data_IF_016585093726
#
_entry.id   IF_016585093726
#
_cell.length_a   1.000
_cell.length_b   1.000
_cell.length_c   1.000
_cell.angle_alpha   90.00
_cell.angle_beta   90.00
_cell.angle_gamma   90.00
#
_symmetry.space_group_name_H-M   'P 1'
#
loop_
_entity.id
_entity.type
_entity.pdbx_description
1 polymer ?
#
# COMPACT_ATOMS: atom_id res chain seq x y z
N UNK A 1 -0.91 -18.67 32.92
CA UNK A 1 -1.25 -17.49 32.15
C UNK A 1 -0.21 -17.71 30.99
N UNK A 2 -0.56 -17.80 29.80
CA UNK A 2 0.65 -17.71 29.16
C UNK A 2 1.99 -17.21 29.01
N UNK A 3 3.26 -18.16 28.85
CA UNK A 3 4.34 -17.75 29.07
C UNK A 3 4.78 -16.47 27.87
N UNK A 4 4.73 -15.01 27.84
CA UNK A 4 5.37 -14.19 27.63
C UNK A 4 6.86 -14.76 26.75
N UNK A 5 6.82 -15.07 25.84
CA UNK A 5 8.12 -15.12 25.40
C UNK A 5 8.95 -13.40 25.17
N UNK A 6 9.95 -13.82 26.35
CA UNK A 6 10.51 -12.21 26.13
C UNK A 6 11.45 -12.23 24.52
N UNK A 7 10.53 -11.26 24.13
CA UNK A 7 11.26 -10.68 22.88
C UNK A 7 12.61 -10.10 23.15
N UNK A 8 13.29 -10.94 22.56
CA UNK A 8 14.94 -10.75 22.13
C UNK A 8 15.18 -9.44 21.30
N UNK A 9 15.78 -8.78 21.45
CA UNK A 9 15.70 -7.84 20.47
C UNK A 9 17.27 -7.96 19.67
N UNK A 10 17.73 -8.97 20.29
CA UNK A 10 19.03 -9.54 19.58
C UNK A 10 18.78 -10.14 18.18
N UNK A 11 17.40 -10.25 17.64
CA UNK A 11 17.17 -11.18 16.94
C UNK A 11 16.51 -10.81 15.71
N UNK A 12 16.82 -9.22 15.72
CA UNK A 12 16.24 -7.96 14.82
C UNK A 12 17.51 -7.40 13.99
N UNK A 13 17.87 -7.36 13.44
CA UNK A 13 18.88 -6.54 12.54
C UNK A 13 18.26 -4.63 12.53
N UNK A 14 17.27 -5.19 12.22
CA UNK A 14 16.94 -3.76 11.70
C UNK A 14 15.90 -2.46 13.16
N UNK A 15 16.87 -3.39 13.88
CA UNK A 15 16.81 -2.40 15.52
C UNK A 15 17.61 -1.48 16.06
N UNK A 16 18.83 -1.85 15.10
CA UNK A 16 20.21 -1.50 16.11
C UNK A 16 20.14 -0.01 15.49
N UNK A 17 20.85 0.73 16.04
CA UNK A 17 20.71 2.01 15.49
C UNK A 17 22.24 1.77 14.68
N UNK A 18 22.29 3.01 13.67
CA UNK A 18 23.10 2.13 12.31
C UNK A 18 24.39 3.12 12.76
N UNK A 19 25.29 2.46 12.27
CA UNK A 19 26.67 3.34 12.60
C UNK A 19 27.33 4.23 11.92
N UNK A 20 27.87 5.49 12.80
CA UNK A 20 27.99 6.45 11.85
C UNK A 20 27.06 7.69 11.93
N UNK A 21 25.66 7.22 12.73
CA UNK A 21 24.37 8.33 12.44
C UNK A 21 24.01 8.47 13.69
N UNK A 22 23.51 9.62 14.59
CA UNK A 22 23.17 10.14 15.57
C UNK A 22 21.83 9.40 15.92
N UNK A 23 21.26 9.63 17.46
CA UNK A 23 19.83 9.10 17.36
C UNK A 23 19.07 9.47 16.87
N UNK A 24 18.94 11.16 16.63
CA UNK A 24 18.08 11.88 15.93
C UNK A 24 17.82 11.88 15.03
N UNK A 25 18.85 11.73 14.00
CA UNK A 25 19.23 11.31 12.42
C UNK A 25 18.55 9.89 12.18
N UNK A 26 18.72 9.04 12.78
CA UNK A 26 18.45 7.61 12.81
C UNK A 26 16.31 7.44 12.87
N UNK A 27 16.17 8.21 14.22
CA UNK A 27 14.44 8.94 14.39
C UNK A 27 14.24 8.95 13.24
N UNK A 28 14.71 10.63 12.91
CA UNK A 28 14.10 11.42 11.70
C UNK A 28 13.99 10.67 10.57
N UNK A 29 15.05 9.66 9.86
CA UNK A 29 14.97 8.83 8.61
C UNK A 29 13.58 7.68 9.01
N UNK A 30 12.87 7.82 10.30
CA UNK A 30 11.65 6.95 10.54
C UNK A 30 10.40 7.59 10.47
N UNK A 31 10.74 9.07 10.08
CA UNK A 31 9.52 9.56 10.16
C UNK A 31 9.31 10.20 8.28
N UNK A 32 8.31 9.53 8.21
CA UNK A 32 7.29 10.14 6.95
C UNK A 32 6.53 11.01 6.59
N UNK A 33 6.61 12.44 6.17
CA UNK A 33 5.67 13.47 6.22
C UNK A 33 5.25 13.90 4.89
N UNK A 34 3.77 13.99 5.05
CA UNK A 34 3.21 14.30 4.03
C UNK A 34 3.07 15.22 3.11
N UNK A 35 3.83 16.25 4.04
CA UNK A 35 4.18 17.57 3.21
C UNK A 35 5.06 17.76 2.40
N UNK A 36 6.20 16.69 2.20
CA UNK A 36 7.40 16.37 1.84
C UNK A 36 7.11 15.48 0.58
N UNK A 37 5.99 14.98 0.54
CA UNK A 37 5.60 13.59 -0.89
C UNK A 37 4.31 14.31 -1.81
N UNK A 38 4.98 13.65 -2.68
CA UNK A 38 3.66 14.28 -4.11
C UNK A 38 3.43 12.80 -4.16
N UNK A 39 1.68 12.63 -4.69
CA UNK A 39 1.22 11.85 -5.54
C UNK A 39 1.73 11.25 -6.98
N UNK A 40 2.47 10.16 -7.50
CA UNK A 40 3.54 9.41 -8.34
C UNK A 40 2.09 9.24 -9.39
N UNK A 41 1.62 10.08 -10.13
CA UNK A 41 0.86 9.43 -11.47
C UNK A 41 1.63 8.79 -12.43
N UNK A 42 2.67 8.45 -11.96
CA UNK A 42 3.66 7.64 -13.07
C UNK A 42 4.37 6.42 -13.13
N UNK A 43 3.93 6.08 -11.40
CA UNK A 43 3.95 5.01 -11.24
C UNK A 43 3.32 3.94 -11.74
N UNK A 44 1.99 3.96 -12.27
CA UNK A 44 0.94 3.20 -13.04
C UNK A 44 0.97 3.41 -13.64
N UNK A 45 1.57 4.56 -14.86
CA UNK A 45 1.62 5.23 -15.75
C UNK A 45 0.99 4.02 -17.12
N UNK A 46 1.79 3.02 -17.23
CA UNK A 46 1.90 2.02 -18.36
C UNK A 46 0.30 1.71 -18.38
N UNK A 47 -0.39 1.53 -17.29
CA UNK A 47 -1.78 1.03 -16.81
C UNK A 47 -2.93 1.85 -17.92
N UNK A 48 -2.53 3.10 -17.27
CA UNK A 48 -3.22 4.48 -17.72
C UNK A 48 -3.04 4.38 -19.58
N UNK A 49 -2.07 4.35 -19.41
CA UNK A 49 -1.68 4.14 -21.00
C UNK A 49 -2.56 3.26 -22.39
N UNK A 50 -2.57 2.03 -21.07
CA UNK A 50 -3.29 1.38 -22.01
C UNK A 50 -5.17 1.33 -21.91
N UNK A 51 -5.25 2.17 -20.99
CA UNK A 51 -6.78 1.79 -20.80
C UNK A 51 -6.99 3.41 -19.76
N UNK A 52 -7.53 4.90 -20.32
CA UNK A 52 -7.53 5.57 -18.90
C UNK A 52 -8.08 5.37 -17.96
N UNK A 53 -8.65 4.23 -17.68
CA UNK A 53 -9.31 3.79 -16.87
C UNK A 53 -9.35 3.32 -15.48
N UNK A 54 -7.60 3.12 -15.80
CA UNK A 54 -6.83 2.66 -14.91
C UNK A 54 -5.90 3.69 -14.35
N UNK A 55 -6.23 4.98 -14.36
CA UNK A 55 -5.39 5.90 -14.11
C UNK A 55 -5.54 6.44 -12.30
N UNK A 56 -4.69 5.97 -11.78
CA UNK A 56 -4.57 6.53 -10.75
C UNK A 56 -2.93 6.53 -10.05
N UNK A 57 -3.05 7.30 -8.76
CA UNK A 57 -1.59 7.88 -8.05
C UNK A 57 -1.59 7.24 -6.75
N UNK A 58 0.02 6.98 -6.43
CA UNK A 58 0.62 6.27 -5.00
C UNK A 58 1.05 7.67 -4.59
N UNK A 59 1.27 7.56 -3.07
CA UNK A 59 2.39 8.41 -2.55
C UNK A 59 2.68 7.25 -1.50
N UNK A 60 3.99 6.92 -1.71
CA UNK A 60 4.82 6.33 -0.82
C UNK A 60 5.13 6.58 0.30
N UNK A 61 5.03 6.13 1.49
CA UNK A 61 5.72 6.17 3.18
C UNK A 61 6.44 4.92 3.50
N UNK A 62 6.32 3.99 3.41
CA UNK A 62 7.48 2.68 3.50
C UNK A 62 7.89 1.49 2.78
N UNK A 63 9.21 0.94 2.40
CA UNK A 63 9.31 0.38 1.22
C UNK A 63 9.35 0.55 0.27
N UNK A 64 9.64 -0.09 -0.80
CA UNK A 64 9.62 0.29 -1.85
C UNK A 64 8.92 -0.03 -2.77
N UNK A 65 7.88 -1.05 -2.53
CA UNK A 65 6.67 -1.58 -3.31
C UNK A 65 7.16 -2.20 -4.39
N UNK A 66 5.95 -2.66 -4.72
CA UNK A 66 5.93 -3.35 -6.36
C UNK A 66 6.18 -2.91 -7.62
N UNK A 67 6.16 -1.28 -7.65
CA UNK A 67 6.14 -0.28 -8.20
C UNK A 67 7.70 0.49 -8.29
N UNK A 68 8.52 -0.30 -7.60
CA UNK A 68 9.88 -0.08 -7.37
C UNK A 68 10.61 1.40 -8.57
N UNK A 69 10.18 2.74 -7.54
CA UNK A 69 11.18 3.65 -8.35
C UNK A 69 12.28 3.81 -6.99
N UNK A 70 13.48 3.23 -7.14
CA UNK A 70 14.50 3.02 -6.46
C UNK A 70 15.29 4.56 -6.06
N UNK A 71 14.27 5.76 -6.67
CA UNK A 71 14.71 7.23 -6.49
C UNK A 71 14.21 7.98 -5.49
N UNK A 72 13.24 6.96 -4.98
CA UNK A 72 12.17 8.23 -3.82
C UNK A 72 13.26 7.87 -2.28
N UNK A 73 14.11 8.87 -2.29
CA UNK A 73 15.30 8.93 -0.84
C UNK A 73 14.04 9.33 0.07
N UNK A 74 12.88 9.61 0.10
CA UNK A 74 11.87 10.24 1.24
C UNK A 74 11.12 8.98 2.10
N UNK A 75 11.30 7.91 0.98
CA UNK A 75 10.66 6.47 1.89
C UNK A 75 11.51 6.00 3.22
N UNK A 76 10.48 5.59 4.06
CA UNK A 76 11.33 4.96 5.18
C UNK A 76 11.82 3.65 5.08
N UNK A 77 12.72 4.04 5.14
CA UNK A 77 13.46 1.86 4.65
C UNK A 77 12.70 0.80 5.79
N UNK A 78 12.07 -0.41 4.79
CA UNK A 78 11.68 -1.18 5.56
C UNK A 78 11.86 -2.16 4.12
N UNK A 79 12.20 -3.89 5.28
CA UNK A 79 12.38 -4.79 4.91
C UNK A 79 11.28 -5.83 4.49
N UNK A 80 10.11 -5.69 5.84
CA UNK A 80 9.40 -6.75 5.76
C UNK A 80 7.96 -6.09 5.20
N UNK A 81 7.67 -4.78 4.70
CA UNK A 81 6.31 -4.37 4.57
C UNK A 81 6.36 -3.09 3.69
N UNK A 82 5.46 -2.73 2.88
CA UNK A 82 5.28 -1.42 2.08
C UNK A 82 4.09 -1.33 2.67
N UNK A 83 3.86 0.39 2.29
CA UNK A 83 3.02 1.16 2.89
C UNK A 83 3.21 2.79 2.15
N UNK A 84 1.70 2.37 1.47
CA UNK A 84 1.39 3.83 0.14
C UNK A 84 -0.28 3.90 0.89
N UNK A 85 -0.26 5.30 0.34
CA UNK A 85 -1.66 5.71 -0.02
C UNK A 85 -2.03 5.65 -1.64
N UNK A 86 -3.10 5.32 -2.08
CA UNK A 86 -3.70 5.36 -3.67
C UNK A 86 -5.20 6.23 -3.80
N UNK A 87 -4.44 7.10 -4.48
CA UNK A 87 -5.91 8.07 -5.05
C UNK A 87 -6.39 7.43 -6.46
N UNK A 88 -7.65 7.22 -6.46
CA UNK A 88 -8.55 6.50 -7.23
C UNK A 88 -9.39 7.61 -7.55
N UNK A 89 -9.50 8.06 -9.33
CA UNK A 89 -9.88 9.18 -9.79
C UNK A 89 -11.76 8.36 -9.78
N UNK A 90 -12.90 9.04 -9.33
CA UNK A 90 -14.10 8.84 -10.02
C UNK A 90 -14.37 8.14 -11.27
N UNK A 91 -15.09 6.50 -11.07
CA UNK A 91 -15.17 5.80 -12.45
C UNK A 91 -13.68 4.83 -12.86
N UNK A 92 -12.42 5.67 -12.05
CA UNK A 92 -11.14 4.52 -12.21
C UNK A 92 -11.31 3.41 -11.44
N UNK A 93 -10.74 2.40 -12.03
CA UNK A 93 -9.92 0.93 -11.53
C UNK A 93 -8.82 0.77 -11.46
N UNK A 94 -8.39 0.38 -10.48
CA UNK A 94 -7.42 -0.64 -9.90
C UNK A 94 -7.92 -2.25 -10.89
N UNK A 95 -7.27 -2.51 -12.25
CA UNK A 95 -7.29 -3.51 -13.15
C UNK A 95 -7.53 -4.87 -12.06
N UNK A 96 -7.63 -6.14 -12.14
CA UNK A 96 -7.56 -7.21 -11.80
C UNK A 96 -6.33 -7.99 -11.76
N UNK A 97 -5.65 -8.31 -10.91
CA UNK A 97 -4.82 -9.10 -10.83
C UNK A 97 -4.31 -9.93 -9.42
N UNK A 98 -3.62 -11.01 -9.60
CA UNK A 98 -3.10 -11.50 -8.41
C UNK A 98 -1.83 -11.16 -7.85
N UNK A 99 -1.83 -11.98 -6.43
CA UNK A 99 -0.22 -12.02 -5.69
C UNK A 99 -0.21 -13.04 -5.08
N UNK A 100 0.67 -13.70 -5.48
CA UNK A 100 0.85 -15.12 -5.05
C UNK A 100 1.82 -15.27 -3.43
N UNK A 101 2.65 -14.69 -3.29
CA UNK A 101 3.16 -14.26 -2.22
C UNK A 101 2.98 -13.51 -0.82
N UNK A 102 2.35 -12.53 -1.35
CA UNK A 102 1.79 -11.36 -0.17
C UNK A 102 0.64 -10.93 -0.14
N UNK A 103 0.36 -11.38 1.36
CA UNK A 103 -1.05 -10.33 1.71
C UNK A 103 -1.00 -9.15 1.55
N UNK A 104 -2.34 -8.65 0.98
CA UNK A 104 -2.56 -6.98 0.81
C UNK A 104 -3.66 -6.65 1.42
N UNK A 105 -3.26 -5.25 1.95
CA UNK A 105 -4.51 -5.25 2.46
C UNK A 105 -5.12 -3.34 2.19
N UNK A 106 -6.28 -3.31 1.95
CA UNK A 106 -6.45 -2.01 1.98
C UNK A 106 -7.61 -1.51 3.12
N UNK A 107 -7.01 -0.34 3.30
CA UNK A 107 -7.47 0.45 4.44
C UNK A 107 -8.05 2.18 3.61
N UNK A 108 -9.65 1.87 3.82
CA UNK A 108 -9.92 3.39 3.20
C UNK A 108 -10.17 4.53 4.12
N UNK A 109 -9.58 5.57 3.26
CA UNK A 109 -9.40 6.97 4.19
C UNK A 109 -10.34 7.81 3.95
N UNK A 110 -10.96 7.77 2.94
CA UNK A 110 -12.42 8.53 1.78
C UNK A 110 -12.50 7.44 0.59
N UNK A 111 -14.11 8.18 0.31
CA UNK A 111 -14.43 7.73 -0.96
C UNK A 111 -15.49 5.92 -0.63
N UNK A 112 -15.80 5.89 -1.58
CA UNK A 112 -16.48 4.52 -2.19
C UNK A 112 -15.97 3.81 -2.93
N UNK A 113 -15.56 2.44 -2.38
CA UNK A 113 -14.53 1.69 -3.73
C UNK A 113 -15.28 0.05 -3.78
N UNK A 114 -15.62 -0.13 -4.81
CA UNK A 114 -16.34 -1.83 -5.29
C UNK A 114 -15.19 -2.70 -5.20
N UNK A 115 -14.73 -3.45 -4.24
CA UNK A 115 -13.60 -4.36 -4.67
C UNK A 115 -14.06 -5.67 -4.77
N UNK A 116 -13.76 -6.97 -5.82
CA UNK A 116 -14.20 -7.77 -6.56
C UNK A 116 -12.84 -8.53 -5.77
N UNK A 117 -12.81 -9.76 -4.91
CA UNK A 117 -11.96 -10.32 -4.98
C UNK A 117 -12.60 -12.47 -5.41
N UNK A 118 -11.32 -12.72 -6.39
CA UNK A 118 -12.08 -14.13 -7.37
C UNK A 118 -10.79 -15.37 -7.15
N UNK A 119 -11.43 -17.01 -7.12
CA UNK A 119 -10.67 -17.60 -7.72
C UNK A 119 -11.16 -18.01 -8.94
N UNK A 120 -10.61 -19.69 -8.70
CA UNK A 120 -11.13 -20.15 -10.42
C UNK A 120 -12.78 -20.54 -9.89
N UNK A 121 -13.30 -20.75 -8.77
CA UNK A 121 -14.65 -21.09 -8.71
C UNK A 121 -15.52 -20.73 -7.95
N UNK A 122 -15.06 -19.35 -7.84
CA UNK A 122 -15.95 -18.26 -6.39
C UNK A 122 -15.61 -16.58 -6.93
N UNK A 123 -16.49 -15.87 -6.89
CA UNK A 123 -16.18 -14.76 -7.05
C UNK A 123 -17.06 -13.74 -5.62
N UNK A 124 -16.57 -12.83 -4.87
CA UNK A 124 -17.13 -12.23 -3.82
C UNK A 124 -16.90 -11.03 -4.54
N UNK A 125 -18.26 -10.30 -4.00
CA UNK A 125 -17.90 -8.39 -4.16
C UNK A 125 -18.61 -7.36 -3.24
N UNK A 126 -18.03 -6.53 -2.83
CA UNK A 126 -18.44 -5.64 -1.61
C UNK A 126 -18.02 -4.19 -1.79
N UNK A 127 -18.67 -3.06 -1.16
CA UNK A 127 -18.10 -1.91 -1.35
C UNK A 127 -17.98 -1.74 0.20
N UNK A 128 -16.42 -0.93 -0.47
CA UNK A 128 -15.90 -0.32 1.10
C UNK A 128 -16.21 0.62 0.96
N UNK A 129 -15.90 1.51 2.05
CA UNK A 129 -16.53 3.06 2.63
C UNK A 129 -15.63 3.64 3.52
N UNK A 130 -15.32 4.42 3.86
CA UNK A 130 -14.77 5.14 4.81
C UNK A 130 -14.04 4.31 6.34
N UNK A 131 -13.15 3.87 6.43
CA UNK A 131 -12.55 3.16 7.39
C UNK A 131 -13.03 1.89 7.71
N UNK A 132 -13.38 1.52 6.78
CA UNK A 132 -13.47 -0.27 6.21
C UNK A 132 -12.09 -0.74 5.72
N UNK A 133 -11.77 -1.93 6.57
CA UNK A 133 -10.61 -2.55 6.02
C UNK A 133 -10.76 -4.17 5.22
N UNK A 134 -10.05 -4.42 4.22
CA UNK A 134 -10.16 -5.64 4.05
C UNK A 134 -8.45 -6.64 3.64
N UNK A 135 -8.28 -7.47 4.05
CA UNK A 135 -6.91 -8.12 3.84
C UNK A 135 -7.34 -9.54 2.87
N UNK A 136 -6.84 -9.38 1.72
CA UNK A 136 -6.19 -10.02 0.57
C UNK A 136 -5.48 -11.40 0.59
N UNK A 137 -5.48 -12.62 0.81
CA UNK A 137 -4.89 -13.23 0.82
C UNK A 137 -4.10 -13.25 -0.13
N UNK A 138 -3.24 -14.02 -0.28
CA UNK A 138 -2.08 -14.68 -1.72
C UNK A 138 -2.87 -15.64 -2.31
N UNK A 139 -2.63 -15.59 -3.58
CA UNK A 139 -3.49 -16.60 -4.27
C UNK A 139 -4.67 -15.99 -4.74
N UNK A 140 -5.30 -14.62 -4.62
CA UNK A 140 -6.76 -14.45 -4.74
C UNK A 140 -6.51 -13.01 -5.96
N UNK A 141 -6.88 -12.69 -7.64
CA UNK A 141 -7.34 -11.95 -8.08
C UNK A 141 -8.17 -11.07 -7.04
N UNK A 142 -7.93 -9.60 -7.49
CA UNK A 142 -8.81 -8.52 -7.02
C UNK A 142 -8.52 -7.24 -7.61
N UNK A 143 -9.76 -7.23 -7.72
CA UNK A 143 -10.14 -5.67 -8.70
C UNK A 143 -10.75 -4.73 -7.58
N UNK A 144 -10.66 -3.09 -8.37
CA UNK A 144 -10.70 -2.11 -7.39
C UNK A 144 -11.45 -1.02 -8.30
N UNK A 145 -12.86 -0.99 -8.13
CA UNK A 145 -12.75 0.40 -9.05
C UNK A 145 -13.82 1.28 -8.17
N UNK A 146 -13.72 2.84 -7.98
CA UNK A 146 -13.90 4.00 -7.68
C UNK A 146 -15.67 3.66 -7.79
N UNK A 147 -15.99 3.91 -7.19
CA UNK A 147 -17.87 3.67 -7.67
C UNK A 147 -18.80 4.75 -7.00
N UNK A 148 -18.40 6.15 -6.20
CA UNK A 148 -18.31 7.26 -5.70
C UNK A 148 -18.08 8.81 -6.90
N UNK A 149 -18.63 9.63 -6.48
CA UNK A 149 -18.49 11.03 -7.50
C UNK A 149 -17.06 11.18 -7.51
N UNK A 150 -16.56 11.22 -6.71
CA UNK A 150 -15.07 11.97 -6.16
C UNK A 150 -14.08 11.01 -6.50
N UNK A 151 -12.70 11.46 -6.36
CA UNK A 151 -11.72 10.37 -5.95
C UNK A 151 -11.72 9.95 -4.22
N UNK A 152 -11.50 8.62 -4.47
CA UNK A 152 -11.31 7.94 -3.16
C UNK A 152 -9.87 7.48 -2.91
N UNK A 153 -9.86 7.60 -1.63
CA UNK A 153 -8.43 7.63 -1.13
C UNK A 153 -8.44 6.76 -0.27
N UNK A 154 -6.92 5.71 -0.09
CA UNK A 154 -7.25 4.36 0.39
C UNK A 154 -5.70 3.96 0.52
N UNK A 155 -5.13 2.81 1.18
CA UNK A 155 -4.11 2.74 2.22
C UNK A 155 -4.12 1.26 1.67
#
# INVERSE_FOLDING_TARGET
>A
MPDTAEFQREDIETWSQPEGKSFDEWMNSRVARFETRTYDWDALKFQADFDPKYARAQCRYMGTGGTGVESDENVVPSEHFTFSTMVLPAGCEGPSHIHVDVEEVFFMLKGSIRLTIEDDNNAYETILKDRDLVSVPPGFYRGLLNVGQEEALML
#
